data_IF_135619527130
#
_entry.id   IF_135619527130
#
_cell.length_a   1.000
_cell.length_b   1.000
_cell.length_c   1.000
_cell.angle_alpha   90.00
_cell.angle_beta   90.00
_cell.angle_gamma   90.00
#
_symmetry.space_group_name_H-M   'P 1'
#
loop_
_entity.id
_entity.type
_entity.pdbx_description
1 polymer ?
#
# COMPACT_ATOMS: atom_id res chain seq x y z
N UNK A 1 -20.36 -19.59 -6.92
CA UNK A 1 -21.23 -20.10 -8.02
C UNK A 1 -21.03 -19.53 -9.62
N UNK A 2 -21.82 -18.17 -9.87
CA UNK A 2 -21.84 -17.38 -11.03
C UNK A 2 -20.84 -16.02 -10.51
N UNK A 3 -21.28 -15.63 -9.45
CA UNK A 3 -20.70 -13.97 -8.86
C UNK A 3 -19.10 -14.21 -8.86
N UNK A 4 -18.37 -15.26 -8.13
CA UNK A 4 -17.12 -15.49 -8.08
C UNK A 4 -16.99 -16.20 -9.23
N UNK A 5 -16.97 -16.52 -10.33
CA UNK A 5 -16.59 -16.29 -11.60
C UNK A 5 -16.53 -15.32 -12.34
N UNK A 6 -17.35 -14.30 -12.51
CA UNK A 6 -17.65 -13.23 -13.15
C UNK A 6 -15.97 -12.25 -12.44
N UNK A 7 -15.95 -12.10 -10.97
CA UNK A 7 -15.01 -11.61 -10.30
C UNK A 7 -13.46 -12.04 -11.18
N UNK A 8 -13.40 -13.40 -10.87
CA UNK A 8 -12.03 -13.94 -11.36
C UNK A 8 -11.92 -13.88 -12.76
N UNK A 9 -12.89 -13.77 -13.87
CA UNK A 9 -12.73 -13.43 -14.88
C UNK A 9 -12.46 -11.55 -15.37
N UNK A 10 -12.90 -10.90 -14.81
CA UNK A 10 -12.65 -9.68 -14.10
C UNK A 10 -11.40 -9.12 -14.22
N UNK A 11 -10.88 -9.98 -13.13
CA UNK A 11 -9.05 -9.95 -12.83
C UNK A 11 -8.56 -10.24 -13.60
N UNK A 12 -8.90 -11.57 -14.76
CA UNK A 12 -8.17 -12.06 -15.75
C UNK A 12 -8.44 -11.13 -16.82
N UNK A 13 -8.82 -10.39 -17.48
CA UNK A 13 -9.14 -9.42 -18.26
C UNK A 13 -8.15 -8.23 -17.93
N UNK A 14 -8.17 -7.56 -16.53
CA UNK A 14 -7.74 -6.07 -16.26
C UNK A 14 -5.87 -6.78 -16.47
N UNK A 15 -5.57 -8.28 -15.91
CA UNK A 15 -4.44 -8.43 -16.15
C UNK A 15 -3.61 -8.53 -17.48
N UNK A 16 -4.53 -9.08 -18.57
CA UNK A 16 -4.58 -9.23 -19.87
C UNK A 16 -4.52 -8.25 -20.67
N UNK A 17 -5.55 -6.84 -20.48
CA UNK A 17 -5.32 -5.60 -21.16
C UNK A 17 -3.89 -5.00 -20.72
N UNK A 18 -3.86 -5.11 -19.35
CA UNK A 18 -2.22 -4.44 -18.53
C UNK A 18 -1.03 -5.12 -19.40
N UNK A 19 -1.05 -5.95 -19.04
CA UNK A 19 0.13 -6.99 -20.44
C UNK A 19 -0.22 -6.76 -21.66
N UNK A 20 -0.88 -6.29 -22.35
CA UNK A 20 -1.43 -6.06 -23.86
C UNK A 20 -0.77 -4.57 -23.63
N UNK A 21 -0.68 -3.52 -23.28
CA UNK A 21 -0.79 -2.44 -22.65
C UNK A 21 1.00 -2.02 -22.56
N UNK A 22 1.74 -2.59 -21.55
CA UNK A 22 3.23 -2.97 -21.85
C UNK A 22 4.33 -3.70 -22.00
N UNK A 23 3.73 -4.66 -22.80
CA UNK A 23 4.61 -5.42 -23.36
C UNK A 23 5.41 -6.86 -22.57
N UNK A 24 6.29 -6.16 -21.68
CA UNK A 24 7.44 -7.03 -20.75
C UNK A 24 6.51 -7.56 -19.46
N UNK A 25 5.21 -7.28 -18.77
CA UNK A 25 4.45 -7.25 -17.74
C UNK A 25 2.99 -6.44 -17.51
N UNK A 26 2.42 -6.61 -16.66
CA UNK A 26 1.33 -6.48 -16.16
C UNK A 26 1.31 -5.21 -15.40
N UNK A 27 2.98 -5.24 -15.23
CA UNK A 27 3.67 -4.26 -13.70
C UNK A 27 3.84 -3.28 -14.12
N UNK A 28 3.80 -1.70 -13.52
CA UNK A 28 5.01 -0.80 -13.40
C UNK A 28 5.07 -0.32 -12.52
N UNK A 29 6.64 0.42 -12.80
CA UNK A 29 7.18 0.76 -10.91
C UNK A 29 7.53 2.27 -11.16
N UNK A 30 7.63 3.31 -10.18
CA UNK A 30 7.96 4.66 -10.41
C UNK A 30 8.94 4.86 -10.16
N UNK A 31 10.08 5.54 -11.08
CA UNK A 31 11.33 5.66 -11.22
C UNK A 31 11.09 6.83 -10.02
N UNK A 32 12.48 6.57 -9.35
CA UNK A 32 13.61 6.86 -8.33
C UNK A 32 12.32 6.25 -6.73
N UNK A 33 11.22 5.67 -7.29
CA UNK A 33 10.62 4.55 -6.11
C UNK A 33 9.40 4.93 -5.81
N UNK A 34 8.82 4.26 -4.74
CA UNK A 34 7.01 3.87 -4.32
C UNK A 34 6.95 6.03 -3.73
N UNK A 35 8.14 6.64 -3.08
CA UNK A 35 7.77 7.66 -2.14
C UNK A 35 7.78 8.88 -3.24
N UNK A 36 7.42 8.79 -4.73
CA UNK A 36 7.42 9.66 -5.83
C UNK A 36 5.79 9.66 -5.43
N UNK A 37 5.24 8.81 -5.19
CA UNK A 37 3.82 8.59 -5.03
C UNK A 37 2.93 10.08 -4.37
N UNK A 38 3.45 9.74 -2.74
CA UNK A 38 2.51 10.77 -2.01
C UNK A 38 3.33 12.13 -2.11
N UNK A 39 4.97 12.32 -3.01
CA UNK A 39 5.14 13.87 -2.76
C UNK A 39 4.57 13.91 -3.96
N UNK A 40 4.14 14.04 -5.04
CA UNK A 40 2.92 14.11 -5.74
C UNK A 40 2.09 14.31 -5.96
N UNK A 41 1.27 13.48 -4.82
CA UNK A 41 -0.08 13.66 -3.97
C UNK A 41 0.07 15.53 -3.51
N UNK A 42 1.15 15.69 -2.47
CA UNK A 42 0.90 16.61 -1.92
C UNK A 42 1.30 17.85 -2.66
N UNK A 43 2.05 17.86 -3.63
CA UNK A 43 2.80 18.35 -4.92
C UNK A 43 0.72 19.06 -5.25
N UNK A 44 -0.01 18.00 -5.68
CA UNK A 44 -1.47 18.42 -5.92
C UNK A 44 -2.25 18.89 -5.20
N UNK A 45 -2.28 18.65 -4.02
CA UNK A 45 -3.32 19.05 -3.05
C UNK A 45 -2.20 20.61 -2.85
N UNK A 46 -1.36 21.14 -2.32
CA UNK A 46 -0.90 22.19 -2.45
C UNK A 46 -1.27 23.21 -3.55
N UNK A 47 -1.30 22.71 -4.90
CA UNK A 47 -1.39 23.56 -5.88
C UNK A 47 -3.09 24.14 -5.51
N UNK A 48 -4.10 23.02 -5.03
CA UNK A 48 -4.92 23.61 -4.72
C UNK A 48 -5.43 24.06 -3.28
N UNK A 49 -4.58 24.75 -2.62
CA UNK A 49 -4.77 25.34 -1.66
C UNK A 49 -4.56 24.68 -0.15
N UNK A 50 -3.93 23.15 -0.18
CA UNK A 50 -3.75 22.62 0.60
C UNK A 50 -2.06 23.13 1.20
N UNK A 51 -2.29 22.51 2.39
CA UNK A 51 -1.07 22.80 3.51
C UNK A 51 -0.46 21.46 4.21
N UNK A 52 0.86 20.80 3.62
CA UNK A 52 1.42 19.60 3.79
C UNK A 52 2.47 19.97 5.30
N UNK A 53 2.63 19.52 6.23
CA UNK A 53 2.99 19.95 7.62
C UNK A 53 4.12 18.24 7.88
N UNK A 54 5.55 18.32 7.59
CA UNK A 54 5.80 17.04 8.47
C UNK A 54 6.57 17.68 9.38
N UNK A 55 7.38 16.78 10.27
CA UNK A 55 7.78 16.70 11.55
C UNK A 55 6.64 17.26 12.16
N UNK A 56 5.94 16.83 12.64
CA UNK A 56 4.75 17.65 13.40
C UNK A 56 3.75 16.29 13.81
N UNK A 57 4.18 15.98 15.14
CA UNK A 57 3.38 15.24 15.82
C UNK A 57 1.85 15.70 16.14
N UNK A 58 1.17 14.68 16.15
CA UNK A 58 -0.57 15.26 16.56
C UNK A 58 -0.59 14.33 17.94
N UNK A 59 -0.77 15.04 18.94
CA UNK A 59 -0.91 14.78 20.21
C UNK A 59 -2.20 13.98 20.26
N UNK A 60 -3.22 14.97 19.68
CA UNK A 60 -5.21 14.44 20.61
C UNK A 60 -5.93 14.50 19.20
N UNK A 61 -6.68 14.11 18.78
CA UNK A 61 -8.27 14.33 17.81
C UNK A 61 -9.36 14.86 18.86
N UNK A 62 -9.61 15.79 18.13
CA UNK A 62 -10.52 16.47 19.33
C UNK A 62 -12.20 15.98 19.13
N UNK A 63 -12.64 15.65 20.36
CA UNK A 63 -14.34 15.18 20.21
C UNK A 63 -15.02 16.37 20.82
N UNK A 64 -16.09 16.53 19.81
CA UNK A 64 -17.32 17.17 20.81
C UNK A 64 -17.93 16.22 21.50
N UNK A 65 -19.12 16.71 22.47
CA UNK A 65 -20.16 16.26 23.39
C UNK A 65 -21.37 15.32 22.62
N UNK A 66 -21.00 15.37 20.95
CA UNK A 66 -21.58 13.82 20.71
C UNK A 66 -20.66 13.25 19.93
N UNK A 67 -19.51 12.92 20.19
CA UNK A 67 -18.71 12.30 19.93
C UNK A 67 -17.97 12.19 18.81
N UNK A 68 -18.09 13.28 17.95
CA UNK A 68 -17.68 13.56 16.30
C UNK A 68 -16.26 14.49 16.67
N UNK A 69 -15.32 13.89 15.89
CA UNK A 69 -14.16 14.08 15.44
C UNK A 69 -14.17 16.10 14.62
N UNK A 70 -14.14 17.27 15.70
CA UNK A 70 -13.40 18.82 15.14
C UNK A 70 -12.68 19.26 14.84
N UNK A 71 -11.12 18.26 15.41
CA UNK A 71 -10.38 19.04 14.54
C UNK A 71 -9.02 17.98 15.90
N UNK A 72 -7.79 19.06 15.55
CA UNK A 72 -6.51 17.89 16.35
C UNK A 72 -6.01 18.67 17.10
N UNK A 73 -4.89 18.56 18.11
CA UNK A 73 -4.10 19.49 18.83
C UNK A 73 -2.79 18.88 18.72
N UNK A 74 -2.01 20.29 18.50
CA UNK A 74 -0.38 19.47 18.10
C UNK A 74 0.40 20.34 18.91
N UNK A 75 0.68 20.35 20.42
CA UNK A 75 1.62 20.88 21.54
C UNK A 75 0.32 21.93 21.97
N UNK A 76 1.06 23.32 21.96
CA UNK A 76 0.01 24.22 22.20
C UNK A 76 -1.17 24.87 21.44
N UNK A 77 -0.73 24.14 19.82
CA UNK A 77 -1.81 24.92 18.27
C UNK A 77 -2.93 23.89 18.39
N UNK A 78 -4.42 24.33 17.99
CA UNK A 78 -5.27 23.54 17.32
C UNK A 78 -5.63 23.72 16.19
N UNK A 79 -6.21 22.88 15.26
CA UNK A 79 -6.63 23.44 14.13
C UNK A 79 -7.91 22.57 14.16
N UNK A 80 -9.08 23.37 13.59
CA UNK A 80 -10.67 22.76 13.12
C UNK A 80 -10.71 22.31 12.22
N UNK A 81 -11.41 21.10 11.90
CA UNK A 81 -11.67 20.36 11.12
C UNK A 81 -13.45 19.80 10.89
N UNK A 82 -13.98 19.58 10.04
CA UNK A 82 -15.84 18.50 9.62
C UNK A 82 -15.35 17.21 10.20
N UNK A 83 -14.24 16.86 9.80
CA UNK A 83 -13.81 15.58 9.73
C UNK A 83 -12.27 15.30 10.03
N UNK A 84 -12.00 14.22 10.32
CA UNK A 84 -10.10 13.60 10.20
C UNK A 84 -9.98 12.46 9.51
N UNK A 85 -9.26 12.35 8.66
CA UNK A 85 -8.70 11.58 7.96
C UNK A 85 -7.19 11.20 8.58
N UNK A 86 -6.92 9.66 8.54
CA UNK A 86 -5.15 9.37 8.93
C UNK A 86 -5.43 7.19 8.97
N UNK A 87 -4.49 7.18 8.77
CA UNK A 87 -3.82 5.93 8.75
C UNK A 87 -3.93 5.47 10.87
N UNK A 88 -4.06 3.83 10.42
CA UNK A 88 -4.47 3.30 12.44
C UNK A 88 -3.52 3.97 13.15
N UNK A 89 -2.46 4.59 12.93
CA UNK A 89 -1.41 4.66 13.99
C UNK A 89 -2.04 6.13 15.07
N UNK A 90 -2.61 7.11 14.19
CA UNK A 90 -2.91 8.39 15.04
C UNK A 90 -3.99 8.25 15.51
N UNK A 91 -5.14 6.95 15.50
CA UNK A 91 -5.94 6.64 16.64
C UNK A 91 -6.03 5.46 17.74
N UNK A 92 -7.10 5.83 18.69
CA UNK A 92 -7.34 5.23 20.19
C UNK A 92 -7.39 3.48 19.03
N UNK A 93 -7.07 2.54 20.28
CA UNK A 93 -7.20 1.20 19.67
C UNK A 93 -8.20 0.63 19.57
N UNK A 94 -8.88 1.23 20.19
CA UNK A 94 -10.70 0.52 20.02
C UNK A 94 -11.21 1.00 18.79
N UNK A 95 -10.68 2.06 18.07
CA UNK A 95 -11.50 2.39 16.87
C UNK A 95 -10.84 1.98 15.71
N UNK A 96 -9.68 0.56 16.15
CA UNK A 96 -8.72 0.02 14.71
C UNK A 96 -9.14 -1.81 15.38
N UNK A 97 -8.81 -2.81 14.62
CA UNK A 97 -8.40 -3.62 14.79
C UNK A 97 -7.67 -4.53 14.18
N UNK A 98 -6.27 -5.41 14.65
CA UNK A 98 -5.50 -5.85 14.14
C UNK A 98 -6.14 -7.09 13.19
N UNK A 99 -5.74 -6.99 11.67
CA UNK A 99 -6.33 -7.58 10.96
C UNK A 99 -5.40 -9.01 10.72
N UNK A 100 -4.01 -8.61 10.66
CA UNK A 100 -3.12 -9.89 10.90
C UNK A 100 -1.16 -9.56 11.23
N UNK A 101 0.03 -10.04 10.78
CA UNK A 101 0.97 -9.91 10.93
C UNK A 101 1.59 -10.13 8.99
N UNK A 102 2.03 -8.92 8.77
CA UNK A 102 3.14 -9.03 7.65
C UNK A 102 4.23 -9.35 7.65
N UNK A 103 5.01 -9.88 6.88
CA UNK A 103 6.72 -10.46 7.28
C UNK A 103 7.40 -9.39 5.99
N UNK A 104 8.08 -8.97 6.26
CA UNK A 104 8.70 -7.89 4.58
C UNK A 104 10.75 -8.03 4.90
N UNK A 105 10.84 -8.80 3.87
CA UNK A 105 12.67 -8.83 3.92
C UNK A 105 13.19 -8.72 3.05
N UNK A 106 13.67 -7.23 2.96
CA UNK A 106 14.16 -6.05 2.15
C UNK A 106 15.91 -6.82 1.54
N UNK A 107 15.99 -7.56 0.57
CA UNK A 107 17.28 -8.17 0.63
C UNK A 107 18.01 -7.18 -0.81
N UNK A 108 19.38 -7.39 -0.56
CA UNK A 108 20.17 -6.69 -1.88
C UNK A 108 20.91 -7.86 -2.11
N UNK A 109 20.91 -7.80 -3.43
CA UNK A 109 22.12 -8.40 -4.41
C UNK A 109 22.85 -7.77 -5.28
N UNK A 110 23.74 -8.51 -5.47
CA UNK A 110 24.83 -7.76 -6.80
C UNK A 110 24.42 -8.67 -7.92
N UNK A 111 23.25 -9.74 -8.44
CA UNK A 111 23.07 -9.98 -9.57
C UNK A 111 21.84 -9.86 -9.53
N UNK A 112 21.12 -10.28 -10.93
CA UNK A 112 19.34 -10.52 -10.98
C UNK A 112 18.92 -11.76 -10.54
N UNK A 113 17.97 -11.51 -10.25
CA UNK A 113 17.30 -12.97 -9.51
C UNK A 113 17.67 -14.22 -10.80
N UNK A 114 17.90 -15.56 -10.06
CA UNK A 114 18.29 -16.22 -11.12
C UNK A 114 17.20 -16.97 -11.61
N UNK A 115 17.36 -17.60 -12.95
CA UNK A 115 15.93 -17.63 -13.36
C UNK A 115 14.72 -17.28 -14.22
N UNK A 116 15.64 -15.38 -14.08
CA UNK A 116 14.80 -14.36 -14.91
C UNK A 116 14.97 -13.77 -15.96
N UNK A 117 15.70 -14.67 -16.87
CA UNK A 117 16.68 -14.30 -17.79
C UNK A 117 17.46 -12.90 -17.85
N UNK A 118 18.17 -12.64 -16.56
CA UNK A 118 18.23 -11.50 -16.37
C UNK A 118 17.83 -10.13 -16.07
N UNK A 119 16.41 -10.19 -16.20
CA UNK A 119 15.69 -9.27 -15.81
C UNK A 119 16.33 -8.18 -14.73
N UNK A 120 16.29 -6.86 -15.09
CA UNK A 120 16.19 -5.36 -14.55
C UNK A 120 15.54 -5.13 -13.30
N UNK A 121 14.06 -6.00 -13.59
CA UNK A 121 13.33 -6.20 -12.29
C UNK A 121 12.19 -7.32 -12.16
N UNK A 122 11.66 -7.84 -11.74
CA UNK A 122 10.86 -9.26 -11.41
C UNK A 122 9.09 -9.23 -9.99
N UNK A 123 8.11 -9.64 -10.93
CA UNK A 123 7.61 -9.98 -9.95
C UNK A 123 7.54 -11.44 -10.11
N UNK A 124 7.77 -12.24 -8.54
CA UNK A 124 7.41 -13.46 -8.51
C UNK A 124 6.21 -13.88 -7.40
N UNK A 125 5.28 -14.63 -7.73
CA UNK A 125 3.93 -15.13 -6.68
C UNK A 125 4.95 -16.68 -6.59
N UNK A 126 4.32 -17.25 -5.28
CA UNK A 126 4.69 -18.78 -4.88
C UNK A 126 3.46 -18.63 -4.22
N UNK A 127 2.48 -19.32 -4.87
CA UNK A 127 0.82 -19.63 -4.51
C UNK A 127 1.12 -20.70 -3.35
N UNK A 128 0.80 -20.47 -2.09
CA UNK A 128 0.99 -20.46 -0.70
C UNK A 128 0.57 -22.58 -0.92
N UNK A 129 -0.15 -23.36 -1.17
CA UNK A 129 -0.86 -24.50 -1.64
C UNK A 129 0.95 -25.09 -2.15
N UNK A 130 1.58 -24.39 -3.32
CA UNK A 130 3.13 -24.72 -3.38
C UNK A 130 3.88 -24.79 -2.45
N UNK A 131 4.10 -24.30 -1.59
CA UNK A 131 4.99 -24.56 -0.20
C UNK A 131 3.73 -24.88 1.29
N UNK A 132 3.22 -25.44 1.22
CA UNK A 132 1.85 -25.90 2.24
C UNK A 132 1.57 -24.69 3.44
N UNK A 133 1.38 -23.60 2.44
CA UNK A 133 1.08 -22.36 3.28
C UNK A 133 -0.82 -21.93 2.61
N UNK A 134 -1.24 -21.40 3.91
CA UNK A 134 -2.76 -20.56 3.03
C UNK A 134 -2.06 -19.52 2.40
N UNK A 135 -1.83 -18.67 2.11
CA UNK A 135 -0.75 -17.55 2.02
C UNK A 135 -0.01 -17.56 1.17
N UNK A 136 -0.26 -16.57 0.40
CA UNK A 136 1.00 -16.52 -0.86
C UNK A 136 2.05 -15.83 -0.62
N UNK A 137 3.07 -16.02 -0.98
CA UNK A 137 4.86 -15.06 -1.06
C UNK A 137 4.91 -14.46 -2.47
N UNK A 138 5.07 -13.33 -2.09
CA UNK A 138 5.34 -12.52 -3.03
C UNK A 138 7.01 -11.79 -3.20
N UNK A 139 7.49 -11.63 -4.36
CA UNK A 139 9.02 -11.25 -4.21
C UNK A 139 8.78 -10.01 -5.35
N UNK A 140 8.95 -9.07 -4.99
CA UNK A 140 9.02 -8.09 -6.23
C UNK A 140 10.82 -7.40 -6.09
N UNK A 141 11.29 -7.60 -7.40
CA UNK A 141 12.56 -6.93 -7.62
C UNK A 141 12.91 -5.75 -8.57
N UNK A 142 13.53 -4.87 -8.29
CA UNK A 142 13.85 -3.82 -8.95
C UNK A 142 15.16 -3.10 -8.69
N UNK A 143 16.06 -2.68 -9.79
CA UNK A 143 17.23 -2.42 -9.60
C UNK A 143 17.51 -0.71 -9.70
N UNK A 144 19.12 -0.49 -10.13
CA UNK A 144 19.33 1.14 -10.93
C UNK A 144 18.42 1.06 -12.16
N UNK A 145 17.64 0.21 -12.77
CA UNK A 145 16.56 0.75 -13.95
C UNK A 145 15.81 1.66 -13.61
N UNK A 146 15.14 1.25 -12.19
CA UNK A 146 14.54 2.13 -11.63
C UNK A 146 14.59 3.42 -10.85
N UNK A 147 16.38 3.64 -11.03
CA UNK A 147 17.05 4.93 -9.96
C UNK A 147 16.71 4.36 -8.45
N UNK A 148 16.54 3.01 -7.63
CA UNK A 148 16.44 2.95 -6.32
C UNK A 148 17.78 2.24 -6.20
N UNK A 149 18.41 2.44 -6.47
CA UNK A 149 19.33 1.13 -6.05
C UNK A 149 21.15 2.10 -7.38
N UNK A 150 22.09 1.57 -6.78
CA UNK A 150 23.38 1.93 -7.60
C UNK A 150 23.64 0.64 -8.86
N UNK A 151 24.27 1.15 -9.93
CA UNK A 151 24.54 -0.02 -11.21
C UNK A 151 24.63 -1.36 -10.29
N UNK A 152 24.50 -2.00 -11.04
CA UNK A 152 25.03 -3.89 -10.38
C UNK A 152 24.36 -4.06 -8.96
N UNK A 153 23.34 -3.56 -7.99
CA UNK A 153 22.76 -3.69 -7.10
C UNK A 153 21.31 -3.61 -7.25
N UNK A 154 20.70 -4.74 -6.95
CA UNK A 154 19.53 -5.32 -6.89
C UNK A 154 18.27 -5.20 -5.84
N UNK A 155 17.06 -4.93 -5.60
CA UNK A 155 16.79 -4.47 -4.04
C UNK A 155 15.63 -6.03 -4.65
N UNK A 156 15.33 -7.21 -3.95
CA UNK A 156 14.69 -7.66 -3.87
C UNK A 156 13.57 -7.55 -2.18
N UNK A 157 12.29 -7.57 -2.31
CA UNK A 157 11.33 -7.65 -1.47
C UNK A 157 10.60 -8.97 -1.35
N UNK A 158 10.88 -9.68 -0.20
CA UNK A 158 10.12 -10.66 0.16
C UNK A 158 9.18 -10.55 1.08
N UNK A 159 7.96 -10.36 0.75
CA UNK A 159 6.76 -10.47 1.17
C UNK A 159 5.63 -11.59 2.02
N UNK A 160 4.66 -11.42 2.86
CA UNK A 160 3.84 -13.17 2.78
C UNK A 160 3.03 -12.62 3.80
N UNK A 161 1.71 -12.55 4.34
CA UNK A 161 0.63 -12.49 5.36
C UNK A 161 1.16 -13.98 6.48
N UNK A 162 1.66 -13.72 7.86
CA UNK A 162 2.40 -14.98 8.31
C UNK A 162 0.84 -15.67 8.76
N UNK A 163 1.29 -16.69 9.30
CA UNK A 163 0.18 -18.28 9.46
C UNK A 163 0.82 -18.35 10.90
N UNK A 164 1.17 -17.65 11.47
CA UNK A 164 1.50 -17.83 13.10
C UNK A 164 3.47 -18.86 13.64
N UNK A 165 3.78 -18.82 12.37
CA UNK A 165 5.17 -19.29 12.62
C UNK A 165 6.31 -18.48 12.66
N UNK A 166 8.03 -18.61 12.53
CA UNK A 166 8.99 -17.86 12.62
C UNK A 166 9.24 -17.02 11.47
N UNK A 167 9.05 -15.54 11.60
CA UNK A 167 8.96 -14.63 10.00
C UNK A 167 9.89 -15.14 9.00
N UNK A 168 11.34 -15.75 9.53
CA UNK A 168 12.00 -16.07 8.75
C UNK A 168 12.09 -17.45 7.98
N UNK A 169 11.23 -18.65 8.47
CA UNK A 169 10.80 -19.90 8.33
C UNK A 169 9.70 -19.33 6.91
N UNK A 170 8.74 -18.68 7.44
CA UNK A 170 7.81 -18.30 6.32
C UNK A 170 7.91 -17.67 5.25
N UNK A 171 8.92 -17.00 5.01
CA UNK A 171 9.52 -16.08 4.04
C UNK A 171 10.60 -17.05 3.51
N UNK A 172 11.06 -18.05 3.95
CA UNK A 172 12.47 -18.54 3.56
C UNK A 172 11.97 -19.57 2.12
N UNK A 173 11.21 -19.96 1.25
CA UNK A 173 10.50 -19.99 0.46
C UNK A 173 11.05 -18.94 -1.15
N UNK A 174 10.94 -17.88 -0.42
CA UNK A 174 10.81 -16.50 -1.54
C UNK A 174 12.45 -15.94 -1.59
N UNK A 175 13.18 -16.83 -0.26
CA UNK A 175 14.72 -15.94 -0.55
C UNK A 175 15.30 -17.35 -0.73
N UNK A 176 14.85 -18.76 -1.23
CA UNK A 176 15.48 -19.74 -1.66
C UNK A 176 15.67 -19.17 -3.20
N UNK A 177 14.88 -18.28 -3.38
CA UNK A 177 14.69 -17.73 -4.90
C UNK A 177 15.69 -16.98 -5.20
N UNK A 178 16.34 -16.08 -4.47
CA UNK A 178 16.93 -14.46 -4.45
C UNK A 178 18.67 -15.08 -4.74
N UNK A 179 19.22 -16.36 -4.86
CA UNK A 179 20.59 -16.53 -4.85
C UNK A 179 21.43 -16.17 -3.76
N UNK A 180 22.94 -15.72 -3.62
CA UNK A 180 23.27 -14.66 -3.03
C UNK A 180 22.94 -13.94 -2.69
N UNK A 181 22.70 -13.57 -1.42
CA UNK A 181 22.43 -12.01 -0.73
C UNK A 181 23.08 -11.49 0.13
N UNK A 182 23.75 -10.02 -0.58
CA UNK A 182 24.49 -9.75 0.15
C UNK A 182 24.15 -9.11 1.51
N UNK A 183 23.25 -8.50 1.60
CA UNK A 183 22.48 -8.01 2.73
C UNK A 183 20.62 -8.28 2.97
N UNK A 184 20.88 -8.24 3.94
CA UNK A 184 19.13 -8.70 4.29
C UNK A 184 18.49 -8.02 5.49
N UNK A 185 16.75 -7.41 5.71
CA UNK A 185 16.89 -6.77 6.57
C UNK A 185 15.07 -7.23 6.64
N UNK A 186 14.76 -7.77 7.86
CA UNK A 186 13.60 -8.26 8.13
C UNK A 186 13.05 -7.42 8.89
N UNK A 187 11.06 -7.17 8.65
CA UNK A 187 10.74 -6.64 9.68
C UNK A 187 9.51 -7.45 9.83
N UNK A 188 8.44 -7.57 10.93
CA UNK A 188 7.05 -7.80 10.82
C UNK A 188 6.20 -6.93 11.13
N UNK A 189 4.93 -5.94 10.83
CA UNK A 189 3.99 -5.25 10.98
C UNK A 189 2.62 -5.75 11.46
N UNK A 190 2.01 -5.04 12.26
CA UNK A 190 0.85 -5.51 12.50
C UNK A 190 -0.30 -5.07 11.77
N UNK A 191 -0.78 -5.56 10.80
CA UNK A 191 -1.44 -4.52 9.81
C UNK A 191 -3.21 -4.34 10.80
N UNK A 192 -4.04 -3.27 10.39
CA UNK A 192 -5.06 -2.92 11.02
C UNK A 192 -6.16 -2.42 9.76
N UNK A 193 -7.14 -2.19 10.48
CA UNK A 193 -8.70 -1.84 9.61
C UNK A 193 -9.20 -0.97 10.71
N UNK A 194 -10.21 -0.20 10.69
CA UNK A 194 -11.43 0.60 11.36
C UNK A 194 -12.37 -0.75 11.70
N UNK A 195 -12.75 -0.37 12.84
CA UNK A 195 -14.03 -0.81 13.45
C UNK A 195 -15.18 -0.60 13.02
N UNK A 196 -15.25 0.86 12.13
CA UNK A 196 -16.75 1.19 12.14
C UNK A 196 -16.20 2.30 10.50
N UNK A 197 -17.41 2.72 9.90
CA UNK A 197 -17.06 3.74 8.37
C UNK A 197 -16.61 4.96 9.11
N UNK A 198 -16.89 5.34 9.79
CA UNK A 198 -16.77 6.80 11.01
C UNK A 198 -17.63 7.77 10.32
N UNK A 199 -18.81 7.13 9.85
CA UNK A 199 -19.64 8.56 9.26
C UNK A 199 -20.09 9.05 10.97
N UNK A 200 -20.30 8.36 11.65
CA UNK A 200 -20.61 8.47 13.76
C UNK A 200 -19.90 9.80 14.25
N UNK A 201 -18.80 9.21 13.83
CA UNK A 201 -17.52 10.07 14.76
C UNK A 201 -16.56 10.95 14.04
N UNK A 202 -16.82 10.93 12.91
CA UNK A 202 -15.98 11.81 11.40
C UNK A 202 -14.70 11.38 11.75
N UNK A 203 -14.11 10.19 12.16
CA UNK A 203 -12.88 9.70 12.21
C UNK A 203 -12.42 8.47 10.91
N UNK A 204 -12.91 8.70 9.78
CA UNK A 204 -12.30 8.55 8.44
C UNK A 204 -10.58 7.28 8.32
N UNK A 205 -10.51 6.37 9.30
CA UNK A 205 -9.22 5.50 8.94
C UNK A 205 -9.24 4.52 7.80
N UNK A 206 -7.79 4.69 7.67
CA UNK A 206 -7.50 3.60 6.59
C UNK A 206 -7.33 2.43 6.47
N UNK A 207 -7.01 1.53 6.13
CA UNK A 207 -6.44 -0.01 6.33
C UNK A 207 -4.60 0.39 6.38
N UNK A 208 -4.22 -0.27 6.88
CA UNK A 208 -2.96 -1.04 6.89
C UNK A 208 -2.42 -1.27 5.52
N UNK A 209 -1.16 -1.25 5.06
CA UNK A 209 -1.12 -1.99 3.60
C UNK A 209 -0.83 -3.42 3.91
N UNK A 210 -0.92 -4.47 2.77
CA UNK A 210 -1.21 -5.84 3.27
C UNK A 210 0.37 -6.47 2.57
N UNK A 211 -0.05 -7.87 2.67
CA UNK A 211 1.79 -8.40 2.05
C UNK A 211 1.87 -8.90 0.75
N UNK A 212 0.89 -8.41 -0.02
CA UNK A 212 0.58 -8.31 -1.59
C UNK A 212 1.37 -7.06 -2.41
N UNK A 213 2.23 -7.58 -3.56
CA UNK A 213 3.21 -6.55 -4.35
C UNK A 213 2.21 -6.00 -5.18
N UNK A 214 1.34 -5.46 -5.48
CA UNK A 214 0.45 -4.62 -5.79
C UNK A 214 -0.54 -3.77 -5.09
N UNK A 215 -1.38 -2.92 -5.91
CA UNK A 215 -2.13 -1.50 -5.28
C UNK A 215 -3.37 -2.11 -5.26
N UNK A 216 -3.92 -3.11 -5.67
CA UNK A 216 -5.16 -3.29 -5.72
C UNK A 216 -6.25 -3.10 -4.95
N UNK A 217 -6.07 -3.83 -3.15
CA UNK A 217 -6.70 -4.09 -2.58
C UNK A 217 -6.37 -2.36 -1.87
N UNK A 218 -5.63 -1.81 -2.15
CA UNK A 218 -4.81 -0.04 -1.40
C UNK A 218 -6.01 0.68 -2.39
N UNK A 219 -6.02 0.47 -3.25
CA UNK A 219 -7.18 1.33 -4.12
C UNK A 219 -8.85 1.12 -4.04
N UNK A 220 -8.53 -0.56 -3.55
CA UNK A 220 -10.32 -0.44 -2.84
C UNK A 220 -10.08 -0.03 -1.75
N UNK A 221 -9.68 0.19 -0.47
CA UNK A 221 -9.73 1.15 0.59
C UNK A 221 -9.98 2.51 0.58
N UNK A 222 -8.98 2.85 -0.80
CA UNK A 222 -9.16 4.32 -1.02
C UNK A 222 -10.71 5.10 -1.69
N UNK A 223 -11.17 3.77 -2.41
CA UNK A 223 -12.29 4.46 -3.06
C UNK A 223 -13.55 4.16 -2.41
N UNK A 224 -13.08 3.48 -1.37
CA UNK A 224 -14.14 2.81 -0.23
C UNK A 224 -13.93 3.98 0.77
N UNK A 225 -12.99 4.76 1.46
CA UNK A 225 -13.05 5.86 2.11
C UNK A 225 -13.72 7.07 1.49
N UNK A 226 -13.59 7.39 0.14
CA UNK A 226 -13.82 8.16 -0.42
C UNK A 226 -15.16 8.55 -0.74
N UNK A 227 -15.70 6.96 -0.87
CA UNK A 227 -17.64 7.19 -0.61
C UNK A 227 -17.88 7.07 0.76
N UNK A 228 -17.53 6.69 1.80
CA UNK A 228 -17.52 7.20 3.16
C UNK A 228 -17.33 8.68 3.59
N UNK A 229 -16.66 8.76 3.09
CA UNK A 229 -16.15 10.38 3.53
C UNK A 229 -17.52 11.49 2.71
N UNK A 230 -17.06 11.14 1.61
CA UNK A 230 -18.72 11.94 0.76
C UNK A 230 -20.17 11.41 0.22
N UNK A 231 -20.31 10.42 0.47
CA UNK A 231 -21.57 9.93 0.51
C UNK A 231 -21.86 9.19 -0.82
N UNK A 232 -20.55 9.36 -1.96
CA UNK A 232 -21.14 8.88 -3.43
C UNK A 232 -19.98 8.13 -3.83
N UNK A 233 -19.90 7.11 -4.91
CA UNK A 233 -19.03 6.04 -5.38
C UNK A 233 -18.32 7.40 -6.01
N UNK A 234 -16.48 7.58 -6.29
CA UNK A 234 -16.08 8.21 -6.95
C UNK A 234 -16.27 7.78 -8.58
N UNK A 235 -16.44 9.01 -9.42
CA UNK A 235 -16.99 8.54 -10.82
C UNK A 235 -15.99 8.53 -11.44
N UNK A 236 -14.95 7.79 -11.59
CA UNK A 236 -13.94 7.10 -12.85
C UNK A 236 -13.70 7.38 -13.97
N UNK A 237 -15.11 7.94 -14.81
CA UNK A 237 -15.22 8.63 -15.68
C UNK A 237 -14.67 10.29 -16.26
N UNK A 238 -14.63 10.82 -15.05
CA UNK A 238 -14.80 12.50 -15.31
C UNK A 238 -12.51 12.49 -15.25
N UNK A 239 -12.38 13.09 -16.26
CA UNK A 239 -11.32 13.75 -16.51
C UNK A 239 -10.63 14.59 -15.19
N UNK A 240 -9.60 14.18 -14.57
CA UNK A 240 -8.81 15.12 -13.54
C UNK A 240 -8.24 16.29 -14.21
N UNK A 241 -8.12 16.39 -15.62
CA UNK A 241 -7.71 17.58 -16.03
C UNK A 241 -9.17 18.64 -16.54
N UNK A 242 -10.08 17.98 -15.96
CA UNK A 242 -11.51 18.84 -16.33
C UNK A 242 -11.91 19.77 -15.19
N UNK A 243 -11.23 19.92 -14.17
CA UNK A 243 -11.02 20.84 -12.77
C UNK A 243 -10.41 21.77 -13.12
N UNK A 244 -11.00 22.61 -14.17
CA UNK A 244 -10.48 24.32 -14.49
C UNK A 244 -9.24 24.85 -13.15
N UNK A 245 -8.41 24.73 -13.03
CA UNK A 245 -7.87 25.98 -12.04
C UNK A 245 -8.19 27.48 -12.72
N UNK A 246 -9.80 27.79 -12.06
CA UNK A 246 -9.98 29.20 -11.70
C UNK A 246 -8.90 29.88 -10.77
N UNK A 247 -7.48 30.28 -11.61
CA UNK A 247 -6.93 31.15 -10.79
C UNK A 247 -6.93 32.52 -11.38
#
# INVERSE_FOLDING_TARGET
GLPEALDTVTTLQTYCYSLARYGTSPYIYPMYGLGGLPEGFSRLCAIHGGTFMLNRDVDEILMNESGEAYGIRCGNEMAKAKLVIGDPSYFPREQVRPTGLVVRCICFLNHPIPNTNNSESAQIIIPGPQVNRKNDIFVCCVSSAHCVANRGVYIAIVSTLMEGGMPEEEIKPGLALLGSIMQRFTSVATTYEPVDDGKSNKCFISKSFDGTSHFENDVEDLLSLYERITGSKLDMTINADSVEADY
#
